data_IF_192955635403
#
_entry.id   IF_192955635403
#
_cell.length_a   1.000
_cell.length_b   1.000
_cell.length_c   1.000
_cell.angle_alpha   90.00
_cell.angle_beta   90.00
_cell.angle_gamma   90.00
#
_symmetry.space_group_name_H-M   'P 1'
#
loop_
_entity.id
_entity.type
_entity.pdbx_description
1 polymer ?
#
# COMPACT_ATOMS: atom_id res chain seq x y z
N UNK A 1 -33.84 2.10 -9.72
CA UNK A 1 -33.96 0.90 -8.84
C UNK A 1 -33.03 1.66 -7.59
N UNK A 2 -34.28 0.99 -6.39
CA UNK A 2 -33.39 1.32 -5.00
C UNK A 2 -32.41 0.55 -4.88
N UNK A 3 -30.93 0.95 -4.70
CA UNK A 3 -30.15 0.16 -4.11
C UNK A 3 -30.27 -0.70 -2.86
N UNK A 4 -30.14 -1.90 -3.27
CA UNK A 4 -30.78 -3.01 -1.98
C UNK A 4 -29.35 -2.59 -1.14
N UNK A 5 -29.46 -2.02 0.28
CA UNK A 5 -28.52 -1.53 1.34
C UNK A 5 -27.78 -3.27 1.56
N UNK A 6 -26.70 -3.18 1.56
CA UNK A 6 -25.80 -3.91 1.93
C UNK A 6 -26.11 -4.51 3.30
N UNK A 7 -26.62 -5.95 3.39
CA UNK A 7 -26.56 -6.75 4.57
C UNK A 7 -25.64 -7.11 6.00
N UNK A 8 -24.43 -6.69 5.59
CA UNK A 8 -23.20 -6.87 6.66
C UNK A 8 -22.66 -5.36 6.39
N UNK A 9 -22.74 -4.47 6.23
CA UNK A 9 -22.13 -3.03 5.90
C UNK A 9 -20.37 -2.78 6.83
N UNK A 10 -20.88 -3.29 8.25
CA UNK A 10 -19.81 -3.23 9.13
C UNK A 10 -18.10 -4.30 8.76
N UNK A 11 -18.43 -5.07 8.37
CA UNK A 11 -17.49 -6.25 7.70
C UNK A 11 -16.91 -5.97 6.50
N UNK A 12 -17.40 -4.94 5.53
CA UNK A 12 -16.74 -4.42 4.44
C UNK A 12 -15.60 -3.19 5.11
N UNK A 13 -16.70 -2.44 6.27
CA UNK A 13 -15.48 -1.24 6.89
C UNK A 13 -14.42 -1.87 7.34
N UNK A 14 -14.57 -2.66 7.96
CA UNK A 14 -13.57 -3.43 8.88
C UNK A 14 -12.28 -3.97 8.18
N UNK A 15 -13.12 -4.47 7.12
CA UNK A 15 -11.53 -4.85 5.89
C UNK A 15 -10.90 -3.64 5.31
N UNK A 16 -12.00 -2.76 5.22
CA UNK A 16 -11.17 -1.60 4.33
C UNK A 16 -10.55 -0.99 5.41
N UNK A 17 -10.44 -0.78 6.61
CA UNK A 17 -9.73 -0.25 7.63
C UNK A 17 -8.42 -1.10 7.85
N UNK A 18 -8.54 -2.28 7.98
CA UNK A 18 -7.31 -3.68 8.01
C UNK A 18 -6.32 -3.08 6.50
N UNK A 19 -7.14 -2.72 5.40
CA UNK A 19 -6.00 -2.89 4.34
C UNK A 19 -5.28 -1.35 4.63
N UNK A 20 -6.35 -0.18 4.77
CA UNK A 20 -5.88 1.24 5.37
C UNK A 20 -4.65 0.95 6.19
N UNK A 21 -4.80 0.43 7.13
CA UNK A 21 -3.56 0.11 8.53
C UNK A 21 -2.45 -0.17 7.65
N UNK A 22 -2.58 -1.50 6.62
CA UNK A 22 -1.28 -1.75 5.77
C UNK A 22 -0.64 -0.78 4.61
N UNK A 23 -1.23 -0.13 4.70
CA UNK A 23 -0.77 0.96 3.93
C UNK A 23 0.76 2.13 4.65
N UNK A 24 0.32 1.98 6.32
CA UNK A 24 0.87 2.70 6.52
C UNK A 24 2.25 1.59 6.77
N UNK A 25 2.47 0.18 6.94
CA UNK A 25 3.58 -1.04 7.09
C UNK A 25 5.25 0.02 6.90
N UNK A 26 5.24 1.12 5.87
CA UNK A 26 6.30 1.79 5.90
C UNK A 26 7.06 2.34 7.05
N UNK A 27 6.36 3.02 7.64
CA UNK A 27 6.07 4.20 8.64
C UNK A 27 6.11 3.39 10.05
N UNK A 28 5.00 2.18 10.17
CA UNK A 28 5.23 0.89 11.23
C UNK A 28 5.27 -0.04 10.81
N UNK A 29 6.24 -0.71 10.89
CA UNK A 29 6.57 -1.76 10.96
C UNK A 29 5.57 -3.19 11.24
N UNK A 30 4.85 -2.71 12.59
CA UNK A 30 3.63 -3.96 13.00
C UNK A 30 2.63 -4.05 12.46
N UNK A 31 2.41 -2.81 11.60
CA UNK A 31 0.96 -3.18 10.59
C UNK A 31 1.39 -3.99 8.96
N UNK A 32 2.15 -4.58 8.85
CA UNK A 32 2.98 -5.50 8.02
C UNK A 32 1.82 -6.46 7.26
N UNK A 33 1.24 -7.26 8.37
CA UNK A 33 0.97 -8.29 8.54
C UNK A 33 -1.16 -8.15 8.45
N UNK A 34 -1.28 -6.80 9.09
CA UNK A 34 -2.95 -6.47 9.25
C UNK A 34 -3.88 -6.52 7.52
N UNK A 35 -2.77 -6.66 6.29
CA UNK A 35 -3.89 -6.84 5.02
C UNK A 35 -4.10 -8.71 5.28
N UNK A 36 -4.07 -9.30 5.78
CA UNK A 36 -3.27 -10.76 6.00
C UNK A 36 -4.97 -11.30 6.24
N UNK A 37 -6.10 -11.21 7.07
CA UNK A 37 -7.17 -11.27 7.22
C UNK A 37 -8.19 -11.12 5.85
N UNK A 38 -7.85 -9.95 5.45
CA UNK A 38 -8.85 -9.62 4.05
C UNK A 38 -8.84 -10.80 3.24
N UNK A 39 -7.96 -11.44 2.56
CA UNK A 39 -8.44 -12.77 1.80
C UNK A 39 -9.22 -13.51 2.67
N UNK A 40 -9.45 -13.91 3.66
CA UNK A 40 -10.44 -14.83 3.90
C UNK A 40 -12.06 -14.22 4.24
N UNK A 41 -11.20 -12.76 4.63
CA UNK A 41 -13.17 -12.05 5.21
C UNK A 41 -13.87 -11.50 3.74
N UNK A 42 -12.92 -11.39 3.07
CA UNK A 42 -13.57 -10.80 1.44
C UNK A 42 -13.76 -11.69 0.56
N UNK A 43 -13.23 -13.43 0.73
CA UNK A 43 -13.89 -14.25 0.28
C UNK A 43 -15.27 -14.74 0.80
N UNK A 44 -14.96 -14.96 2.14
CA UNK A 44 -16.74 -14.72 3.19
C UNK A 44 -17.54 -13.91 2.53
N UNK A 45 -17.26 -12.59 2.36
CA UNK A 45 -18.37 -11.47 2.23
C UNK A 45 -18.38 -11.88 0.67
N UNK A 46 -17.96 -12.62 -0.27
CA UNK A 46 -18.35 -12.32 -1.45
C UNK A 46 -19.35 -13.95 -1.67
N UNK A 47 -19.11 -14.62 -0.98
CA UNK A 47 -19.99 -15.64 -0.73
C UNK A 47 -21.43 -15.38 0.04
N UNK A 48 -21.40 -14.56 1.22
CA UNK A 48 -22.40 -13.97 1.65
C UNK A 48 -23.27 -13.19 0.53
N UNK A 49 -22.99 -12.64 -0.10
CA UNK A 49 -23.42 -11.40 -1.10
C UNK A 49 -23.92 -12.26 -2.19
N UNK A 50 -23.61 -13.39 -2.72
CA UNK A 50 -24.02 -14.44 -3.75
C UNK A 50 -24.92 -15.30 -2.72
N UNK A 51 -25.36 -15.67 -1.41
CA UNK A 51 -26.39 -16.57 -0.80
C UNK A 51 -27.37 -15.36 -0.65
N UNK A 52 -27.49 -13.91 -0.78
CA UNK A 52 -28.05 -13.16 0.02
C UNK A 52 -28.92 -12.36 -1.31
N UNK A 53 -28.47 -12.75 -2.51
CA UNK A 53 -28.61 -11.72 -4.04
C UNK A 53 -27.95 -10.41 -3.93
N UNK A 54 -27.13 -9.69 -3.17
CA UNK A 54 -26.79 -8.56 -3.04
C UNK A 54 -25.48 -8.68 -3.70
N UNK A 55 -25.72 -10.05 -4.82
CA UNK A 55 -24.24 -9.66 -6.10
C UNK A 55 -23.70 -8.71 -6.15
N UNK A 56 -24.53 -7.84 -7.27
CA UNK A 56 -23.89 -6.91 -7.95
C UNK A 56 -22.94 -5.59 -7.12
N UNK A 57 -23.44 -5.74 -5.89
CA UNK A 57 -22.61 -4.19 -5.10
C UNK A 57 -21.59 -5.08 -4.02
N UNK A 58 -22.39 -5.98 -2.98
CA UNK A 58 -21.54 -6.31 -2.33
C UNK A 58 -20.40 -7.52 -2.38
N UNK A 59 -20.33 -8.42 -3.99
CA UNK A 59 -19.46 -8.88 -4.78
C UNK A 59 -18.59 -7.96 -5.28
N UNK A 60 -18.90 -6.74 -5.89
CA UNK A 60 -18.22 -5.51 -6.33
C UNK A 60 -17.11 -5.37 -5.45
N UNK A 61 -17.40 -4.78 -3.93
CA UNK A 61 -16.57 -4.16 -3.17
C UNK A 61 -15.72 -5.65 -2.37
N UNK A 62 -15.89 -7.33 -1.74
CA UNK A 62 -15.55 -7.99 -2.45
C UNK A 62 -14.24 -8.13 -3.27
N UNK A 63 -14.63 -8.33 -4.52
CA UNK A 63 -13.62 -7.80 -5.59
C UNK A 63 -12.65 -7.15 -5.40
N UNK A 64 -13.12 -6.01 -5.08
CA UNK A 64 -12.24 -4.70 -5.49
C UNK A 64 -11.42 -4.61 -3.99
N UNK A 65 -11.63 -5.53 -2.53
CA UNK A 65 -10.26 -5.53 -1.76
C UNK A 65 -10.01 -6.60 -1.91
N UNK A 66 -10.10 -7.66 -2.42
CA UNK A 66 -9.22 -8.76 -2.88
C UNK A 66 -8.15 -8.30 -3.66
N UNK A 67 -8.77 -7.54 -4.67
CA UNK A 67 -7.58 -6.98 -5.74
C UNK A 67 -6.58 -6.17 -5.00
N UNK A 68 -6.91 -5.25 -4.28
CA UNK A 68 -6.31 -4.59 -3.03
C UNK A 68 -5.26 -4.70 -2.17
N UNK A 69 -5.72 -6.00 -2.07
CA UNK A 69 -4.52 -7.19 -1.25
C UNK A 69 -3.96 -7.35 -2.35
N UNK A 70 -3.73 -8.16 -3.19
CA UNK A 70 -3.22 -8.73 -4.58
C UNK A 70 -2.29 -7.47 -4.60
N UNK A 71 -2.56 -6.27 -4.90
CA UNK A 71 -1.58 -5.38 -5.08
C UNK A 71 -0.57 -5.30 -4.33
N UNK A 72 -0.87 -5.42 -2.97
CA UNK A 72 0.13 -4.99 -1.77
C UNK A 72 0.79 -5.94 -2.24
N UNK A 73 0.84 -7.78 -2.11
CA UNK A 73 1.45 -8.94 -2.37
C UNK A 73 2.33 -8.37 -3.75
N UNK A 74 1.85 -7.42 -5.03
CA UNK A 74 2.37 -7.70 -5.69
C UNK A 74 4.01 -6.09 -5.49
N UNK A 75 3.65 -5.78 -4.98
CA UNK A 75 4.25 -4.30 -4.66
C UNK A 75 5.48 -4.94 -3.61
N UNK A 76 5.22 -6.21 -2.60
CA UNK A 76 5.91 -6.97 -1.88
C UNK A 76 6.87 -7.38 -2.93
N UNK A 77 6.50 -8.22 -3.53
CA UNK A 77 6.87 -9.27 -4.66
C UNK A 77 8.32 -8.41 -5.60
N UNK A 78 7.63 -7.02 -5.78
CA UNK A 78 8.48 -6.26 -6.96
C UNK A 78 9.60 -5.78 -5.90
N UNK A 79 9.26 -5.26 -4.72
CA UNK A 79 10.31 -5.00 -3.73
C UNK A 79 11.61 -6.03 -3.51
N UNK A 80 11.42 -7.49 -3.24
CA UNK A 80 11.70 -8.74 -3.36
C UNK A 80 12.84 -9.05 -4.74
N UNK A 81 12.18 -8.69 -6.04
CA UNK A 81 12.55 -8.74 -7.54
C UNK A 81 14.11 -7.54 -7.53
N UNK A 82 13.63 -5.97 -6.82
CA UNK A 82 14.61 -4.95 -6.55
C UNK A 82 15.61 -5.19 -6.04
N UNK A 83 15.69 -6.07 -4.45
CA UNK A 83 17.14 -6.82 -3.91
C UNK A 83 17.38 -7.85 -4.59
N UNK A 84 16.97 -8.47 -5.33
CA UNK A 84 17.56 -9.81 -5.65
C UNK A 84 18.25 -9.08 -7.33
N UNK A 85 17.69 -8.42 -7.70
CA UNK A 85 18.72 -7.65 -8.80
C UNK A 85 19.57 -7.02 -8.37
N UNK A 86 19.68 -6.18 -7.63
CA UNK A 86 20.67 -5.72 -6.98
C UNK A 86 21.84 -6.54 -6.64
N UNK A 87 21.23 -7.61 -6.39
CA UNK A 87 22.47 -8.75 -5.24
C UNK A 87 23.12 -9.24 -6.61
N UNK A 88 22.16 -9.85 -7.79
CA UNK A 88 22.89 -10.36 -9.06
C UNK A 88 23.36 -9.59 -9.79
N UNK A 89 23.28 -8.04 -10.26
CA UNK A 89 24.07 -6.92 -10.68
C UNK A 89 25.26 -6.72 -10.00
N UNK A 90 25.75 -6.59 -8.58
CA UNK A 90 26.71 -6.11 -7.90
C UNK A 90 27.38 -7.02 -7.20
N UNK A 91 27.03 -8.22 -7.06
CA UNK A 91 27.82 -9.51 -6.52
C UNK A 91 29.03 -9.73 -5.42
N UNK A 92 29.90 -8.73 -6.65
CA UNK A 92 31.32 -8.71 -6.28
C UNK A 92 31.81 -7.55 -6.45
N UNK A 93 30.92 -6.42 -6.11
CA UNK A 93 31.36 -4.87 -5.96
C UNK A 93 31.60 -4.33 -4.86
N UNK A 94 32.66 -3.40 -4.62
CA UNK A 94 32.49 -2.16 -4.21
C UNK A 94 31.23 -1.56 -3.78
N UNK A 95 30.55 -1.38 -4.36
CA UNK A 95 29.12 -0.31 -4.48
C UNK A 95 27.96 -1.18 -3.41
N UNK A 96 28.41 -2.76 -3.51
CA UNK A 96 27.10 -3.53 -2.68
C UNK A 96 27.84 -3.03 -1.13
N UNK A 97 29.12 -3.50 -0.70
CA UNK A 97 29.88 -2.95 0.40
C UNK A 97 29.68 -1.69 0.90
N UNK A 98 29.44 -0.53 -0.43
CA UNK A 98 29.15 0.68 0.38
C UNK A 98 27.74 0.99 0.52
N UNK A 99 26.80 0.24 -0.23
CA UNK A 99 25.77 0.39 0.12
C UNK A 99 25.14 -0.78 1.43
N UNK A 100 25.99 -1.33 1.86
CA UNK A 100 25.36 -2.28 3.55
C UNK A 100 26.00 -1.47 4.21
N UNK A 101 27.47 -0.83 4.35
CA UNK A 101 28.06 0.34 4.67
C UNK A 101 26.74 1.43 5.09
N UNK A 102 26.42 1.92 4.45
CA UNK A 102 25.21 2.88 4.88
C UNK A 102 23.82 2.25 5.36
N UNK A 103 23.76 1.09 5.11
CA UNK A 103 22.49 0.41 5.37
C UNK A 103 22.56 0.71 7.44
N UNK A 104 23.93 -0.47 7.61
CA UNK A 104 24.81 -0.46 9.19
C UNK A 104 24.65 0.96 9.16
N UNK A 105 25.21 1.75 8.66
CA UNK A 105 25.65 3.16 9.66
C UNK A 105 24.12 4.16 9.59
N UNK A 106 23.16 3.80 9.01
CA UNK A 106 21.27 3.89 9.72
C UNK A 106 21.40 3.55 10.54
N UNK A 107 21.24 2.05 10.82
CA UNK A 107 20.99 1.49 11.23
C UNK A 107 21.27 1.26 12.93
N UNK A 108 22.06 1.94 12.75
CA UNK A 108 22.69 1.93 14.39
C UNK A 108 22.78 3.70 14.15
N UNK A 109 21.70 4.88 14.00
CA UNK A 109 21.53 5.79 14.20
C UNK A 109 22.38 7.15 13.85
N UNK A 110 23.79 6.16 12.74
CA UNK A 110 25.05 7.16 12.55
C UNK A 110 24.68 8.06 11.47
N UNK A 111 23.54 7.76 10.82
CA UNK A 111 22.93 8.69 9.83
C UNK A 111 21.28 8.93 9.61
N UNK A 112 21.30 10.18 9.46
CA UNK A 112 19.55 10.71 9.61
C UNK A 112 19.19 9.98 7.86
N UNK A 113 18.03 9.96 8.00
CA UNK A 113 17.38 9.35 6.28
C UNK A 113 17.76 10.20 5.07
N UNK A 114 18.11 11.76 5.34
CA UNK A 114 18.69 13.06 4.37
C UNK A 114 19.88 12.69 3.82
N UNK A 115 20.48 12.42 5.18
CA UNK A 115 22.44 12.16 4.66
C UNK A 115 22.38 10.87 3.73
N UNK A 116 21.79 9.69 4.44
CA UNK A 116 21.52 8.42 3.83
C UNK A 116 21.15 8.03 2.63
N UNK A 117 20.09 8.82 2.38
CA UNK A 117 19.54 9.08 0.68
C UNK A 117 20.45 10.35 -0.41
N UNK A 118 21.15 10.96 0.28
CA UNK A 118 22.67 11.81 -0.11
C UNK A 118 24.16 10.98 -0.70
N UNK A 119 24.43 9.93 0.37
CA UNK A 119 25.44 8.72 0.18
C UNK A 119 24.63 7.67 -0.83
N UNK A 120 23.54 7.34 -0.69
CA UNK A 120 23.25 6.61 -1.87
C UNK A 120 22.78 6.97 -2.98
N UNK A 121 22.42 8.73 -3.17
CA UNK A 121 22.41 9.27 -4.72
C UNK A 121 24.01 9.07 -5.16
N UNK A 122 25.10 9.56 -4.49
CA UNK A 122 26.35 9.94 -4.62
C UNK A 122 27.02 8.68 -5.60
N UNK A 123 26.51 7.16 -4.88
CA UNK A 123 27.07 5.79 -5.78
C UNK A 123 26.38 5.90 -7.29
N UNK A 124 27.35 5.83 -7.92
CA UNK A 124 27.01 6.36 -9.40
C UNK A 124 26.21 5.06 -10.39
N UNK A 125 26.90 3.64 -9.91
CA UNK A 125 26.57 2.44 -10.14
C UNK A 125 25.04 2.10 -9.89
N UNK A 126 24.59 2.17 -8.86
CA UNK A 126 23.52 2.23 -8.09
C UNK A 126 22.41 3.24 -8.60
N UNK A 127 22.65 4.63 -8.81
CA UNK A 127 21.30 5.62 -8.98
C UNK A 127 19.88 5.18 -9.68
N UNK A 128 19.96 4.03 -10.75
CA UNK A 128 19.12 3.61 -11.07
C UNK A 128 18.56 2.99 -10.34
N UNK A 129 18.78 2.48 -9.54
CA UNK A 129 18.15 1.45 -8.41
C UNK A 129 17.40 2.31 -7.27
N UNK A 130 18.33 3.60 -6.64
CA UNK A 130 18.11 4.22 -6.01
C UNK A 130 16.80 5.07 -6.40
N UNK A 131 16.40 5.54 -7.85
CA UNK A 131 15.15 5.82 -8.49
C UNK A 131 13.91 4.89 -8.86
N UNK A 132 14.10 3.69 -9.11
CA UNK A 132 13.41 2.34 -8.53
C UNK A 132 13.14 2.29 -7.50
N UNK A 133 13.95 2.18 -6.52
CA UNK A 133 13.44 2.03 -5.27
C UNK A 133 12.51 3.06 -4.55
N UNK A 134 12.78 4.71 -4.71
CA UNK A 134 12.05 5.50 -4.30
C UNK A 134 10.74 5.77 -5.42
N UNK A 135 10.68 5.20 -6.69
CA UNK A 135 9.49 4.92 -7.31
C UNK A 135 8.68 4.17 -7.02
N UNK A 136 9.21 2.93 -6.02
CA UNK A 136 8.21 1.78 -5.74
C UNK A 136 7.77 2.56 -4.06
N UNK A 137 8.62 3.13 -3.67
CA UNK A 137 8.03 3.87 -2.04
C UNK A 137 6.75 4.61 -2.28
N UNK A 138 6.95 5.11 -3.38
CA UNK A 138 5.86 6.10 -3.93
C UNK A 138 4.32 5.01 -4.15
N UNK A 139 4.75 4.38 -4.82
CA UNK A 139 3.70 3.52 -5.03
C UNK A 139 3.34 2.58 -3.95
N UNK A 140 3.90 2.32 -2.79
CA UNK A 140 3.72 1.58 -1.62
C UNK A 140 2.72 2.37 -0.68
N UNK A 141 3.35 3.47 -0.83
CA UNK A 141 2.70 4.12 -0.06
C UNK A 141 1.23 5.01 -0.39
N UNK A 142 0.99 5.28 -1.75
CA UNK A 142 0.29 6.07 -2.31
C UNK A 142 -1.20 4.90 -3.24
N UNK A 143 -0.40 4.34 -3.63
CA UNK A 143 -1.67 3.40 -4.79
C UNK A 143 -2.63 2.66 -3.64
N UNK A 144 -2.30 1.31 -2.80
CA UNK A 144 -3.05 0.89 -1.69
C UNK A 144 -4.00 1.76 -1.13
N UNK A 145 -3.36 2.95 -0.62
CA UNK A 145 -4.41 3.62 0.44
C UNK A 145 -5.63 4.26 -0.64
N UNK A 146 -5.21 4.80 -2.15
CA UNK A 146 -5.75 5.70 -2.95
C UNK A 146 -7.13 4.38 -2.97
N UNK A 147 -6.96 3.31 -3.25
CA UNK A 147 -7.91 2.20 -3.50
C UNK A 147 -8.61 1.73 -2.67
N UNK A 148 -7.71 2.06 -1.38
CA UNK A 148 -8.62 1.55 -0.29
C UNK A 148 -10.12 2.99 0.23
N UNK A 149 -9.65 3.75 -0.19
CA UNK A 149 -10.04 5.47 0.22
C UNK A 149 -10.88 4.92 -0.85
N UNK A 150 -10.75 5.23 -2.22
CA UNK A 150 -11.84 5.05 -2.97
C UNK A 150 -12.89 3.72 -2.86
N UNK A 151 -12.98 2.81 -2.22
CA UNK A 151 -13.12 1.58 -1.62
C UNK A 151 -14.52 1.99 -0.83
N UNK A 152 -13.37 2.73 0.23
CA UNK A 152 -14.32 3.81 1.69
C UNK A 152 -15.38 4.34 1.06
N UNK A 153 -14.89 5.59 0.00
CA UNK A 153 -16.09 6.24 -0.81
C UNK A 153 -16.91 6.33 -1.75
N UNK A 154 -17.07 4.68 -1.77
CA UNK A 154 -17.75 3.46 -2.99
C UNK A 154 -18.69 3.26 -2.00
N UNK A 155 -18.49 3.04 -0.59
CA UNK A 155 -19.44 1.90 0.07
C UNK A 155 -20.38 3.10 0.93
N UNK A 156 -19.40 4.63 1.45
CA UNK A 156 -20.81 5.53 1.62
C UNK A 156 -21.45 6.24 0.61
N UNK A 157 -21.08 6.01 -0.90
CA UNK A 157 -22.02 6.23 -1.58
C UNK A 157 -22.92 5.18 -1.86
N UNK A 158 -23.39 4.11 -1.73
CA UNK A 158 -23.46 2.79 -1.56
C UNK A 158 -23.46 2.85 -3.25
N UNK A 159 -22.26 2.78 -3.66
CA UNK A 159 -22.00 2.46 -5.54
C UNK A 159 -20.66 1.22 -4.89
N UNK A 160 -20.30 0.39 -6.85
CA UNK A 160 -19.45 0.18 -6.80
C UNK A 160 -18.18 1.12 -6.86
N UNK A 161 -17.05 -0.10 -6.76
CA UNK A 161 -15.92 1.29 -6.50
C UNK A 161 -15.45 1.66 -7.70
N UNK A 162 -15.65 0.98 -8.63
CA UNK A 162 -15.16 1.09 -10.20
C UNK A 162 -16.04 2.36 -11.15
N UNK A 163 -17.36 2.33 -10.73
CA UNK A 163 -18.14 3.40 -11.20
C UNK A 163 -18.34 4.54 -10.26
N UNK A 164 -17.18 5.11 -9.49
CA UNK A 164 -17.06 6.42 -9.00
C UNK A 164 -16.62 7.01 -10.09
N UNK A 165 -17.00 8.41 -10.05
CA UNK A 165 -16.40 9.17 -11.40
C UNK A 165 -15.09 9.24 -11.35
N UNK A 166 -14.49 10.46 -12.12
CA UNK A 166 -12.78 10.30 -12.26
C UNK A 166 -12.71 11.48 -10.83
N UNK A 167 -13.48 12.80 -10.75
CA UNK A 167 -13.49 13.82 -9.57
C UNK A 167 -13.19 12.82 -7.98
N UNK A 168 -13.79 11.85 -7.76
CA UNK A 168 -13.70 11.30 -6.95
C UNK A 168 -12.50 10.44 -6.32
N UNK A 169 -11.77 9.76 -7.99
CA UNK A 169 -11.12 9.06 -7.97
C UNK A 169 -9.78 9.94 -7.08
N UNK A 170 -9.44 11.01 -8.17
CA UNK A 170 -8.46 12.25 -7.81
C UNK A 170 -8.89 12.75 -6.16
N UNK A 171 -9.49 12.61 -5.58
CA UNK A 171 -10.25 12.51 -4.27
C UNK A 171 -9.50 11.82 -2.96
N UNK A 172 -9.62 10.68 -3.60
CA UNK A 172 -9.43 9.79 -2.56
C UNK A 172 -7.79 9.72 -2.98
N UNK A 173 -7.09 10.01 -4.11
CA UNK A 173 -5.83 9.83 -4.20
C UNK A 173 -5.13 11.04 -3.58
N UNK A 174 -6.06 12.64 -3.21
CA UNK A 174 -5.60 13.40 -2.12
C UNK A 174 -5.83 13.63 -0.90
N UNK A 175 -6.84 12.63 -0.84
CA UNK A 175 -7.21 11.89 0.86
C UNK A 175 -5.44 11.24 1.05
N UNK A 176 -5.29 9.93 0.22
CA UNK A 176 -4.46 9.30 0.62
C UNK A 176 -3.16 10.37 0.38
N UNK A 177 -2.63 10.97 -0.10
CA UNK A 177 -1.37 12.00 -0.13
C UNK A 177 -1.49 12.90 1.39
N UNK A 178 -2.37 13.37 1.70
CA UNK A 178 -2.87 13.75 3.23
C UNK A 178 -2.62 13.07 4.31
N UNK A 179 -3.43 11.72 4.25
CA UNK A 179 -3.25 10.89 5.16
C UNK A 179 -1.89 10.64 5.53
N UNK A 180 -1.05 10.04 4.24
CA UNK A 180 0.69 9.58 4.38
C UNK A 180 1.12 10.81 4.46
N UNK A 181 1.79 11.91 4.25
CA UNK A 181 2.13 13.20 4.55
C UNK A 181 1.74 13.84 6.26
N UNK A 182 0.35 13.42 7.05
CA UNK A 182 -0.10 13.82 8.20
C UNK A 182 0.72 12.78 9.21
N UNK A 183 1.14 11.58 8.49
CA UNK A 183 1.31 10.35 9.35
C UNK A 183 3.11 10.75 9.39
N UNK A 184 3.12 11.27 8.46
CA UNK A 184 4.57 11.31 8.09
C UNK A 184 4.87 12.62 9.02
N UNK A 185 4.87 13.69 9.60
CA UNK A 185 4.59 14.61 10.57
C UNK A 185 4.32 14.21 12.04
N UNK A 186 3.45 13.32 12.14
CA UNK A 186 3.14 12.61 13.49
C UNK A 186 4.81 11.90 13.74
N UNK A 187 5.16 11.06 13.01
CA UNK A 187 6.43 10.27 13.02
C UNK A 187 7.73 11.39 13.53
N UNK A 188 7.80 12.25 12.55
CA UNK A 188 8.68 13.06 12.97
C UNK A 188 8.59 14.11 14.19
N UNK A 189 7.38 14.31 14.99
CA UNK A 189 7.27 14.61 15.64
C UNK A 189 7.41 13.78 16.97
N UNK A 190 7.73 12.65 16.82
CA UNK A 190 7.65 12.24 18.07
C UNK A 190 9.28 11.31 18.23
#
# INVERSE_FOLDING_TARGET
MPAAALSTPWLFWLNYLLLASGSFALWLPRLTLTPLPVLVLALLLRRMARIRGDEALGAAHAQWQLETFWLFLLLFLALLALFLGMGLIFNEGTALDRVEGIANAFSNGGLDIYETLARFWNIREIRWFTWAGLFWALLVLLWPLQRTVQGILALCAERTPRALSGGMRWLALGLAVLMQSGFLVVVLAL
#
